data_IF_323377769341
#
_entry.id   IF_323377769341
#
_cell.length_a   1.000
_cell.length_b   1.000
_cell.length_c   1.000
_cell.angle_alpha   90.00
_cell.angle_beta   90.00
_cell.angle_gamma   90.00
#
_symmetry.space_group_name_H-M   'P 1'
#
loop_
_entity.id
_entity.type
_entity.pdbx_description
1 polymer ?
#
# COMPACT_ATOMS: atom_id res chain seq x y z
N UNK A 1 -8.42 -18.55 -2.32
CA UNK A 1 -10.03 -17.56 -2.71
C UNK A 1 -9.28 -16.54 -3.15
N UNK A 2 -9.80 -16.55 -4.92
CA UNK A 2 -9.33 -15.29 -5.93
C UNK A 2 -10.02 -14.27 -5.25
N UNK A 3 -9.12 -13.05 -5.01
CA UNK A 3 -9.82 -11.61 -5.02
C UNK A 3 -10.45 -11.06 -6.33
N UNK A 4 -11.55 -11.67 -6.40
CA UNK A 4 -11.95 -10.75 -7.72
C UNK A 4 -12.84 -10.13 -7.31
N UNK A 5 -11.77 -8.40 -7.29
CA UNK A 5 -13.06 -7.23 -6.99
C UNK A 5 -13.02 -7.11 -8.28
N UNK A 6 -14.24 -6.63 -8.64
CA UNK A 6 -14.85 -6.16 -9.77
C UNK A 6 -14.58 -4.75 -9.85
N UNK A 7 -13.31 -4.22 -9.27
CA UNK A 7 -12.88 -2.74 -8.74
C UNK A 7 -12.18 -2.58 -10.34
N UNK A 8 -12.20 -1.51 -10.37
CA UNK A 8 -11.55 -0.92 -11.41
C UNK A 8 -10.25 -0.04 -11.30
N UNK A 9 -8.87 -0.29 -11.08
CA UNK A 9 -8.17 0.15 -10.33
C UNK A 9 -7.91 1.25 -11.67
N UNK A 10 -7.40 2.74 -10.91
CA UNK A 10 -6.61 3.78 -11.36
C UNK A 10 -5.58 3.86 -10.57
N UNK A 11 -4.25 3.70 -11.25
CA UNK A 11 -2.79 4.41 -10.77
C UNK A 11 -2.58 5.73 -11.21
N UNK A 12 -2.05 6.34 -10.21
CA UNK A 12 -1.25 7.83 -10.47
C UNK A 12 0.21 7.87 -10.27
N UNK A 13 0.71 8.71 -10.84
CA UNK A 13 2.17 8.91 -9.92
C UNK A 13 2.19 10.55 -9.75
N UNK A 14 2.23 10.99 -8.48
CA UNK A 14 2.40 12.26 -8.18
C UNK A 14 4.00 12.79 -7.77
N UNK A 15 4.32 13.53 -8.63
CA UNK A 15 5.19 14.06 -8.07
C UNK A 15 5.69 14.87 -6.84
N UNK A 16 6.48 14.06 -6.16
CA UNK A 16 6.58 14.48 -4.51
C UNK A 16 7.73 13.29 -4.06
N UNK A 17 8.43 14.03 -3.70
CA UNK A 17 9.88 13.60 -3.12
C UNK A 17 9.92 12.56 -1.81
N UNK A 18 8.87 12.82 -1.35
CA UNK A 18 8.35 12.36 -0.07
C UNK A 18 8.25 10.49 0.10
N UNK A 19 8.84 9.93 0.14
CA UNK A 19 8.60 8.10 0.42
C UNK A 19 7.30 7.53 0.80
N UNK A 20 6.08 7.44 -0.26
CA UNK A 20 4.49 8.03 0.44
C UNK A 20 3.99 6.95 -0.95
N UNK A 21 3.20 6.45 -0.72
CA UNK A 21 1.98 6.09 -0.99
C UNK A 21 0.59 5.71 -0.41
N UNK A 22 -0.42 5.89 -1.05
CA UNK A 22 -1.78 5.97 -0.40
C UNK A 22 -2.97 5.10 -1.46
N UNK A 23 -4.25 4.57 -1.24
CA UNK A 23 -5.70 4.27 -1.69
C UNK A 23 -6.43 5.11 -1.07
N UNK A 24 -7.36 5.38 -2.48
CA UNK A 24 -8.45 5.85 -1.83
C UNK A 24 -9.60 4.92 -2.36
N UNK A 25 -10.73 5.75 -1.77
CA UNK A 25 -12.22 4.29 -1.93
C UNK A 25 -12.34 4.48 -3.94
N UNK A 26 -12.74 3.67 -4.68
CA UNK A 26 -13.37 3.78 -5.71
C UNK A 26 -12.01 2.76 -6.63
N UNK A 27 -11.23 2.50 -5.97
CA UNK A 27 -9.57 1.92 -6.51
C UNK A 27 -8.68 2.98 -7.01
N UNK A 28 -8.51 4.04 -6.24
CA UNK A 28 -7.09 4.69 -6.91
C UNK A 28 -6.48 4.98 -6.22
N UNK A 29 -5.27 4.64 -6.59
CA UNK A 29 -3.72 4.39 -6.07
C UNK A 29 -2.54 5.45 -5.78
N UNK A 30 -2.23 6.14 -5.79
CA UNK A 30 -1.16 6.79 -5.28
C UNK A 30 -0.18 6.93 -4.91
N UNK A 31 1.27 6.92 -6.41
CA UNK A 31 1.90 6.60 -6.10
C UNK A 31 3.25 7.93 -6.01
N UNK A 32 3.79 8.57 -4.75
CA UNK A 32 4.81 9.38 -4.86
C UNK A 32 6.39 9.00 -5.97
N UNK A 33 6.53 10.32 -6.29
CA UNK A 33 7.99 9.82 -7.19
C UNK A 33 9.31 9.62 -6.40
N UNK A 34 9.35 9.81 -4.77
CA UNK A 34 10.07 9.52 -3.84
C UNK A 34 10.29 8.37 -3.94
N UNK A 35 8.66 7.26 -3.43
CA UNK A 35 8.83 5.95 -3.19
C UNK A 35 9.44 5.52 -4.28
N UNK A 36 9.26 5.36 -5.95
CA UNK A 36 9.22 4.74 -7.02
C UNK A 36 11.14 4.83 -6.90
N UNK A 37 12.06 6.05 -6.61
CA UNK A 37 13.24 6.14 -6.84
C UNK A 37 13.85 5.72 -5.12
N UNK A 38 12.95 5.70 -4.25
CA UNK A 38 13.51 4.56 -3.43
C UNK A 38 13.14 3.00 -3.26
N UNK A 39 12.38 2.71 -4.02
CA UNK A 39 12.92 1.09 -4.22
C UNK A 39 13.87 1.05 -4.96
N UNK A 40 14.88 -0.26 -4.70
CA UNK A 40 15.50 -0.92 -5.25
C UNK A 40 15.35 -2.04 -6.42
N UNK A 41 14.42 -2.69 -6.97
CA UNK A 41 13.78 -2.96 -7.75
C UNK A 41 11.95 -2.96 -8.18
N UNK A 42 11.54 -3.87 -9.29
CA UNK A 42 10.47 -3.57 -9.35
C UNK A 42 9.44 -4.25 -7.87
N UNK A 43 9.82 -5.55 -8.12
CA UNK A 43 9.18 -6.62 -6.85
C UNK A 43 9.05 -5.36 -5.49
N UNK A 44 10.24 -4.59 -5.33
CA UNK A 44 9.53 -3.60 -4.36
C UNK A 44 8.50 -2.92 -4.58
N UNK A 45 8.22 -2.14 -5.35
CA UNK A 45 7.19 -1.48 -5.83
C UNK A 45 5.64 -2.16 -5.84
N UNK A 46 6.10 -3.12 -6.46
CA UNK A 46 5.02 -4.02 -6.62
C UNK A 46 4.05 -4.42 -5.16
N UNK A 47 5.35 -4.96 -4.47
CA UNK A 47 5.11 -5.12 -2.88
C UNK A 47 3.90 -4.28 -1.83
N UNK A 48 4.39 -2.47 -2.50
CA UNK A 48 3.58 -1.43 -1.92
C UNK A 48 2.61 -0.85 -2.47
N UNK A 49 2.23 -1.37 -4.23
CA UNK A 49 1.40 -1.15 -4.60
C UNK A 49 0.22 -2.24 -4.26
N UNK A 50 0.58 -3.38 -4.34
CA UNK A 50 -0.04 -4.64 -3.34
C UNK A 50 -0.83 -4.74 -2.05
N UNK A 51 0.07 -3.86 -1.61
CA UNK A 51 -0.74 -3.44 -0.06
C UNK A 51 -1.46 -2.30 0.01
N UNK A 52 -1.20 -1.19 -0.96
CA UNK A 52 -2.65 -0.36 -1.18
C UNK A 52 -3.72 -1.04 -1.98
N UNK A 53 -3.33 -1.99 -2.73
CA UNK A 53 -4.80 -2.82 -3.24
C UNK A 53 -5.34 -3.64 -1.97
N UNK A 54 -4.74 -3.78 -1.37
CA UNK A 54 -4.92 -4.70 0.46
C UNK A 54 -5.82 -3.80 0.78
N UNK A 55 -5.66 -2.87 1.47
CA UNK A 55 -6.41 -1.71 2.19
C UNK A 55 -7.85 -1.39 1.00
N UNK A 56 -7.98 -1.23 -0.17
CA UNK A 56 -9.12 -0.95 -1.44
C UNK A 56 -9.85 -1.98 -1.08
N UNK A 57 -9.04 -3.35 -1.36
CA UNK A 57 -10.16 -4.97 -0.95
C UNK A 57 -10.65 -4.81 0.81
N UNK A 58 -10.00 -4.40 1.44
CA UNK A 58 -10.03 -4.42 2.45
C UNK A 58 -10.97 -3.43 3.15
N UNK A 59 -11.43 -2.77 2.55
CA UNK A 59 -12.43 -1.39 2.29
C UNK A 59 -11.92 -0.94 3.74
N UNK A 60 -10.55 -0.58 4.07
CA UNK A 60 -10.26 -0.20 5.17
C UNK A 60 -10.65 1.45 5.13
N UNK A 61 -10.05 2.57 4.32
CA UNK A 61 -10.95 3.72 4.65
C UNK A 61 -12.28 4.04 4.43
N UNK A 62 -13.70 3.19 3.89
CA UNK A 62 -14.60 2.87 4.41
C UNK A 62 -15.11 3.01 5.81
N UNK A 63 -14.35 1.75 6.31
CA UNK A 63 -14.80 1.89 7.18
C UNK A 63 -14.33 2.59 8.68
N UNK A 64 -13.21 3.32 8.13
CA UNK A 64 -12.21 4.71 8.86
C UNK A 64 -13.66 5.84 8.76
N UNK A 65 -14.04 6.00 7.68
CA UNK A 65 -15.21 7.04 7.55
C UNK A 65 -15.83 6.71 7.97
N UNK A 66 -16.80 5.72 8.22
CA UNK A 66 -17.67 5.50 9.14
C UNK A 66 -17.96 5.45 10.18
N UNK A 67 -16.62 5.06 10.90
CA UNK A 67 -16.13 5.37 12.27
C UNK A 67 -16.02 6.63 12.53
N UNK A 68 -15.60 7.59 12.01
CA UNK A 68 -15.18 9.23 11.95
C UNK A 68 -16.71 9.85 12.30
N UNK A 69 -17.60 9.01 10.77
CA UNK A 69 -18.94 9.69 10.85
C UNK A 69 -20.18 9.53 12.31
N UNK A 70 -19.86 8.30 12.67
CA UNK A 70 -20.33 8.16 13.93
C UNK A 70 -20.08 9.07 15.01
N UNK A 71 -18.73 9.09 15.14
CA UNK A 71 -18.28 9.64 16.47
C UNK A 71 -18.63 11.13 15.92
N UNK A 72 -18.99 11.87 14.83
CA UNK A 72 -19.38 13.09 14.63
C UNK A 72 -21.15 13.27 14.73
N UNK A 73 -21.60 11.77 15.22
CA UNK A 73 -22.72 11.97 15.36
C UNK A 73 -23.61 11.64 14.48
N UNK A 74 -23.43 11.51 13.20
CA UNK A 74 -24.09 11.24 11.90
C UNK A 74 -24.11 9.50 12.15
N UNK A 75 -25.69 9.63 11.86
CA UNK A 75 -26.14 7.99 11.88
C UNK A 75 -26.16 7.57 10.78
N UNK A 76 -25.91 8.20 9.64
CA UNK A 76 -25.97 7.24 8.15
C UNK A 76 -24.81 8.43 6.95
N UNK A 77 -24.17 7.43 6.03
CA UNK A 77 -23.38 8.63 4.96
C UNK A 77 -24.71 9.07 4.01
N UNK A 78 -26.09 8.04 4.50
CA UNK A 78 -27.13 8.17 3.47
C UNK A 78 -27.48 10.39 3.07
N UNK A 79 -27.34 10.89 2.42
CA UNK A 79 -27.65 12.05 1.69
C UNK A 79 -26.43 13.07 1.55
N UNK A 80 -25.12 12.63 2.10
CA UNK A 80 -23.45 13.49 2.18
C UNK A 80 -23.31 13.18 0.44
N UNK A 81 -23.06 14.07 -0.03
CA UNK A 81 -22.72 14.84 -1.79
C UNK A 81 -21.47 13.48 -2.05
N UNK A 82 -21.39 12.96 -3.29
CA UNK A 82 -20.32 12.05 -3.37
C UNK A 82 -19.07 12.55 -3.33
N UNK A 83 -19.07 13.76 -4.15
CA UNK A 83 -17.41 14.67 -4.32
C UNK A 83 -16.99 15.01 -2.82
N UNK A 84 -18.09 15.48 -1.43
CA UNK A 84 -17.97 15.43 -0.17
C UNK A 84 -17.30 13.93 0.22
N UNK A 85 -17.99 12.63 0.12
CA UNK A 85 -17.78 11.67 0.37
C UNK A 85 -15.64 11.82 -0.11
N UNK A 86 -15.69 11.95 -1.66
CA UNK A 86 -14.13 11.64 -1.86
C UNK A 86 -12.95 12.38 -1.34
N UNK A 87 -13.69 13.50 -0.89
CA UNK A 87 -12.63 14.68 0.11
C UNK A 87 -12.41 13.87 0.79
N UNK A 88 -13.39 13.46 1.76
CA UNK A 88 -13.60 13.26 3.28
C UNK A 88 -12.44 11.56 3.28
N UNK A 89 -12.78 10.85 2.14
CA UNK A 89 -12.06 9.83 1.40
C UNK A 89 -10.09 10.02 1.48
N UNK A 90 -9.66 11.11 0.95
CA UNK A 90 -8.75 11.81 0.37
C UNK A 90 -7.86 11.68 1.92
N UNK A 91 -8.51 13.16 2.22
CA UNK A 91 -8.07 13.36 3.71
C UNK A 91 -8.16 12.17 4.80
N UNK A 92 -8.85 11.28 4.57
CA UNK A 92 -8.66 10.00 5.97
C UNK A 92 -7.43 9.48 5.63
N UNK A 93 -7.41 9.00 4.17
CA UNK A 93 -6.17 8.68 3.52
C UNK A 93 -4.68 8.92 3.81
N UNK A 94 -5.04 10.08 3.91
CA UNK A 94 -3.47 11.69 4.12
C UNK A 94 -3.09 11.49 5.92
N UNK A 95 -4.14 11.58 6.29
CA UNK A 95 -4.69 12.35 7.86
C UNK A 95 -4.44 10.97 9.30
N UNK A 96 -5.05 10.34 8.58
CA UNK A 96 -5.23 9.03 9.79
C UNK A 96 -4.74 8.09 9.60
N UNK A 97 -3.51 7.85 10.49
CA UNK A 97 -2.88 6.22 10.40
C UNK A 97 -4.08 5.14 10.39
N UNK A 98 -3.27 3.93 9.88
CA UNK A 98 -4.02 2.95 9.64
C UNK A 98 -4.23 2.00 11.26
N UNK A 99 -5.01 1.20 11.37
CA UNK A 99 -4.80 0.31 12.24
C UNK A 99 -3.84 -0.95 11.86
N UNK A 100 -3.59 -1.07 13.23
CA UNK A 100 -2.55 -2.11 13.35
C UNK A 100 -2.98 -3.51 12.80
N UNK A 101 -4.29 -3.72 12.65
CA UNK A 101 -5.34 -4.81 12.02
C UNK A 101 -5.57 -4.53 10.88
N UNK A 102 -5.46 -3.16 10.18
CA UNK A 102 -5.65 -2.91 8.72
C UNK A 102 -4.49 -3.54 7.96
N UNK A 103 -3.29 -3.12 8.47
CA UNK A 103 -1.99 -3.02 8.11
C UNK A 103 -1.63 -4.49 8.11
N UNK A 104 -2.11 -5.41 8.98
CA UNK A 104 -1.75 -6.96 8.65
C UNK A 104 -2.81 -7.57 8.05
N UNK A 105 -4.01 -7.20 7.36
CA UNK A 105 -4.78 -7.35 6.40
C UNK A 105 -4.06 -7.14 5.22
N UNK A 106 -3.69 -5.84 5.15
CA UNK A 106 -3.72 -5.26 3.65
C UNK A 106 -1.97 -6.32 3.19
N UNK A 107 -1.21 -6.27 4.10
CA UNK A 107 0.48 -6.95 4.14
C UNK A 107 -0.41 -8.60 3.35
N UNK A 108 -1.23 -9.12 4.68
CA UNK A 108 -1.62 -10.83 4.22
C UNK A 108 -2.10 -10.64 2.32
N UNK A 109 -3.26 -9.45 1.80
CA UNK A 109 -3.63 -9.54 0.96
C UNK A 109 -2.55 -8.89 -0.52
N UNK A 110 -1.57 -7.73 0.46
CA UNK A 110 -0.91 -7.27 -1.08
C UNK A 110 0.33 -8.82 -0.92
N UNK A 111 1.05 -9.52 -0.23
CA UNK A 111 1.57 -10.80 -0.19
C UNK A 111 1.15 -11.57 -1.32
N UNK A 112 -0.12 -11.49 -0.86
CA UNK A 112 -1.20 -12.84 -1.88
C UNK A 112 -1.08 -12.18 -3.08
N UNK A 113 -1.26 -11.02 -3.84
CA UNK A 113 -1.29 -10.39 -4.69
C UNK A 113 -0.09 -10.56 -5.64
N UNK A 114 1.46 -10.32 -4.73
CA UNK A 114 2.62 -10.75 -5.66
C UNK A 114 2.92 -12.31 -5.60
N UNK A 115 1.84 -12.98 -4.90
CA UNK A 115 2.52 -14.50 -5.26
C UNK A 115 1.93 -14.79 -6.25
N UNK A 116 0.35 -14.30 -6.51
CA UNK A 116 -0.28 -14.55 -7.57
C UNK A 116 0.22 -13.67 -8.96
N UNK A 117 0.53 -12.69 -9.02
CA UNK A 117 0.97 -11.82 -9.69
C UNK A 117 2.44 -12.61 -10.34
N UNK A 118 3.07 -13.34 -9.76
CA UNK A 118 4.90 -13.95 -9.71
C UNK A 118 5.24 -13.06 -9.53
N UNK A 119 5.52 -12.02 -8.71
CA UNK A 119 6.49 -11.52 -8.05
C UNK A 119 7.14 -12.21 -6.73
N UNK A 120 8.45 -11.56 -6.75
CA UNK A 120 9.11 -12.52 -5.57
C UNK A 120 8.59 -11.95 -4.73
N UNK A 121 8.19 -12.31 -3.25
CA UNK A 121 7.59 -11.83 -2.24
C UNK A 121 8.48 -11.39 -1.17
N UNK A 122 9.63 -12.03 -1.27
CA UNK A 122 10.51 -11.08 -0.12
C UNK A 122 10.83 -10.26 -0.26
N UNK A 123 10.91 -9.10 -1.64
CA UNK A 123 10.92 -8.10 -1.27
C UNK A 123 10.33 -6.70 -0.61
N UNK A 124 8.97 -7.49 -0.27
CA UNK A 124 8.09 -6.64 0.56
C UNK A 124 8.72 -6.58 2.09
N UNK A 125 9.07 -7.23 2.92
CA UNK A 125 9.86 -7.49 3.97
C UNK A 125 10.94 -6.23 3.80
N UNK A 126 11.61 -6.69 2.52
CA UNK A 126 12.97 -6.26 2.51
C UNK A 126 12.53 -4.54 2.58
N UNK A 127 11.80 -3.96 1.23
CA UNK A 127 11.57 -2.75 1.46
C UNK A 127 11.52 -1.87 2.50
N UNK A 128 10.47 -3.16 3.62
CA UNK A 128 10.07 -2.16 4.78
C UNK A 128 11.53 -2.03 5.79
N UNK A 129 12.05 -3.07 5.90
CA UNK A 129 13.31 -3.28 6.29
C UNK A 129 13.86 -2.15 6.20
N UNK A 130 14.58 -1.74 5.13
CA UNK A 130 14.74 -0.55 4.27
C UNK A 130 14.02 0.61 5.27
N UNK A 131 12.92 1.09 4.84
CA UNK A 131 12.33 2.02 5.30
C UNK A 131 12.83 2.35 6.56
N UNK A 132 12.41 1.42 7.41
CA UNK A 132 12.84 1.29 9.06
C UNK A 132 14.55 2.08 9.37
N UNK A 133 15.16 1.17 8.49
CA UNK A 133 16.85 1.30 8.68
C UNK A 133 17.73 2.86 8.00
N UNK A 134 15.80 4.04 7.24
CA UNK A 134 16.82 5.25 6.97
C UNK A 134 17.29 6.12 7.99
N UNK A 135 17.54 7.11 7.88
CA UNK A 135 17.94 8.10 8.55
C UNK A 135 16.78 8.89 8.96
N UNK A 136 15.98 8.73 8.07
CA UNK A 136 14.58 9.71 8.62
C UNK A 136 13.34 8.37 8.14
N UNK A 137 12.13 8.77 9.34
CA UNK A 137 11.30 7.92 9.26
C UNK A 137 10.37 8.51 8.10
N UNK A 138 10.30 7.40 6.62
CA UNK A 138 9.32 8.17 5.58
C UNK A 138 7.85 8.24 5.86
N UNK A 139 7.40 9.06 5.73
CA UNK A 139 5.73 9.64 5.57
C UNK A 139 4.93 8.53 5.89
N UNK A 140 5.46 7.56 5.02
CA UNK A 140 4.78 6.11 4.84
C UNK A 140 4.55 5.51 6.53
N UNK A 141 5.90 5.32 7.27
CA UNK A 141 5.41 4.82 8.28
C UNK A 141 4.51 5.73 9.32
N UNK A 142 3.98 6.78 8.90
CA UNK A 142 3.44 7.15 9.63
C UNK A 142 2.03 7.00 9.29
N UNK A 143 1.53 7.37 7.90
CA UNK A 143 0.15 6.55 8.02
C UNK A 143 0.40 4.90 7.50
N UNK A 144 1.42 3.65 7.97
CA UNK A 144 0.98 2.40 8.08
C UNK A 144 2.27 1.83 9.32
N UNK A 145 1.70 1.86 10.75
CA UNK A 145 2.91 1.95 11.86
C UNK A 145 2.42 0.33 11.62
N UNK A 146 3.57 0.15 12.91
CA UNK A 146 3.85 -1.16 13.27
C UNK A 146 5.06 -2.30 12.58
N UNK A 147 5.84 -1.18 11.61
CA UNK A 147 6.34 -1.54 10.86
C UNK A 147 7.00 -3.26 11.08
N UNK A 148 7.95 -2.88 12.04
CA UNK A 148 9.04 -3.87 12.54
C UNK A 148 8.14 -5.10 13.11
N UNK A 149 7.10 -5.52 13.80
CA UNK A 149 6.26 -6.76 13.61
C UNK A 149 5.81 -6.93 12.27
N UNK A 150 5.35 -6.41 11.37
CA UNK A 150 4.61 -6.40 10.57
C UNK A 150 6.33 -7.43 9.18
N UNK A 151 7.13 -7.04 9.14
CA UNK A 151 8.12 -7.46 8.77
C UNK A 151 8.12 -8.91 9.28
N UNK A 152 8.28 -9.19 10.89
CA UNK A 152 8.33 -10.70 10.93
C UNK A 152 7.50 -11.40 10.39
N UNK A 153 6.17 -10.88 10.89
CA UNK A 153 4.72 -10.98 9.97
C UNK A 153 4.99 -11.83 8.96
N UNK A 154 4.99 -10.72 7.90
CA UNK A 154 5.27 -10.84 6.27
C UNK A 154 6.21 -12.12 5.83
N UNK A 155 7.79 -11.96 6.79
CA UNK A 155 8.23 -13.41 6.58
C UNK A 155 8.05 -14.75 7.17
N UNK A 156 7.68 -14.91 7.92
CA UNK A 156 6.78 -15.96 8.48
C UNK A 156 5.35 -16.33 7.15
N UNK A 157 4.66 -15.59 6.52
CA UNK A 157 3.62 -15.85 6.01
C UNK A 157 4.12 -16.54 4.23
N UNK A 158 5.31 -16.47 3.79
CA UNK A 158 5.94 -16.86 2.67
C UNK A 158 5.98 -18.12 2.89
N UNK A 159 4.91 -18.80 2.23
CA UNK A 159 5.31 -20.39 1.51
C UNK A 159 7.01 -20.83 1.68
N UNK A 160 7.49 -22.05 1.74
CA UNK A 160 8.59 -22.07 1.48
C UNK A 160 8.76 -22.48 0.13
N UNK A 161 8.05 -22.80 -0.54
CA UNK A 161 7.79 -22.83 -2.43
C UNK A 161 8.44 -21.14 -3.01
N UNK A 162 7.92 -20.08 -2.37
CA UNK A 162 8.26 -18.93 -3.25
C UNK A 162 9.55 -17.60 -2.69
N UNK A 163 9.97 -18.67 -1.30
CA UNK A 163 11.31 -18.21 -0.63
C UNK A 163 12.53 -17.89 -1.70
N UNK A 164 13.24 -18.82 -2.59
CA UNK A 164 13.99 -18.71 -3.81
C UNK A 164 12.71 -18.18 -5.09
N UNK A 165 12.05 -17.48 -5.32
CA UNK A 165 11.73 -16.43 -6.19
C UNK A 165 12.29 -15.09 -6.58
N UNK A 166 12.72 -14.78 -7.53
CA UNK A 166 13.47 -13.94 -7.69
C UNK A 166 12.73 -12.62 -9.01
N UNK A 167 11.92 -13.28 -9.25
CA UNK A 167 10.59 -12.54 -10.68
C UNK A 167 10.69 -10.65 -9.67
N UNK A 168 11.10 -9.86 -10.74
CA UNK A 168 10.89 -8.26 -10.07
C UNK A 168 12.31 -8.03 -9.41
N UNK A 169 12.92 -9.01 -9.11
CA UNK A 169 14.51 -8.11 -8.35
C UNK A 169 15.33 -7.95 -8.95
N UNK A 170 15.51 -7.52 -10.23
CA UNK A 170 16.49 -7.07 -11.27
C UNK A 170 16.45 -5.43 -10.98
N UNK A 171 17.48 -5.13 -10.01
CA UNK A 171 18.17 -3.68 -9.92
C UNK A 171 18.23 -2.99 -10.95
N UNK A 172 19.39 -3.44 -12.00
CA UNK A 172 19.57 -3.09 -13.28
C UNK A 172 18.76 -2.52 -13.84
N UNK A 173 17.74 -3.32 -14.35
CA UNK A 173 16.64 -3.57 -15.02
C UNK A 173 15.56 -2.71 -14.82
N UNK A 174 15.29 -2.06 -13.18
CA UNK A 174 13.89 -1.14 -12.56
C UNK A 174 14.91 -0.26 -13.18
N UNK A 175 16.23 0.54 -12.33
CA UNK A 175 16.73 1.51 -12.81
C UNK A 175 17.14 2.32 -13.71
N UNK A 176 17.02 1.10 -15.30
CA UNK A 176 17.10 1.39 -16.28
C UNK A 176 15.93 2.09 -17.21
N UNK A 177 14.60 1.12 -16.54
CA UNK A 177 13.23 1.51 -16.99
C UNK A 177 13.07 2.81 -16.57
N UNK A 178 13.43 3.07 -15.10
CA UNK A 178 13.00 4.45 -15.06
C UNK A 178 14.12 5.93 -15.58
N UNK A 179 15.12 5.50 -15.88
CA UNK A 179 15.69 6.80 -16.72
C UNK A 179 14.69 7.45 -18.08
N UNK A 180 13.65 6.73 -18.21
CA UNK A 180 12.83 8.14 -18.98
C UNK A 180 11.90 8.62 -18.04
N UNK A 181 11.57 8.42 -17.12
CA UNK A 181 10.56 9.19 -16.50
C UNK A 181 11.54 10.78 -15.08
N UNK A 182 12.57 10.32 -15.07
CA UNK A 182 13.84 10.85 -13.99
C UNK A 182 15.02 11.13 -14.54
#
# INVERSE_FOLDING_TARGET
>A
MLFRSNIKYTFQVVEDENINAFATMGGFVYVNTGLIKAADNEAQLAGVIGHEIGHITGRHSIQHIKQAAIAQGASSLLGVDPDQIVQIGVQVALTLPNSRQDEYDADRRGLTTMMQTGYAPSAMPEFMKKLISGKSAPEFLSSHPAVTERVANLQRMIPASYRNRTDGLNASSYKQSLRSFF
#
